data_IF_754245192323
#
_entry.id   IF_754245192323
#
_cell.length_a   1.000
_cell.length_b   1.000
_cell.length_c   1.000
_cell.angle_alpha   90.00
_cell.angle_beta   90.00
_cell.angle_gamma   90.00
#
_symmetry.space_group_name_H-M   'P 1'
#
loop_
_entity.id
_entity.type
_entity.pdbx_description
1 polymer ?
#
# COMPACT_ATOMS: atom_id res chain seq x y z
N UNK A 1 -25.58 -3.99 9.24
CA UNK A 1 -24.42 -3.88 8.77
C UNK A 1 -23.70 -2.83 9.61
N UNK A 2 -22.73 -3.78 10.55
CA UNK A 2 -22.10 -2.88 11.20
C UNK A 2 -20.78 -1.76 10.97
N UNK A 3 -21.10 -0.20 11.02
CA UNK A 3 -19.79 0.47 10.56
C UNK A 3 -18.79 0.65 11.47
N UNK A 4 -17.50 0.10 11.05
CA UNK A 4 -16.28 -0.49 11.95
C UNK A 4 -15.83 0.62 11.73
N UNK A 5 -15.26 1.70 12.85
CA UNK A 5 -14.48 2.87 13.28
C UNK A 5 -12.66 2.73 12.41
N UNK A 6 -12.67 1.95 11.60
CA UNK A 6 -11.21 1.32 11.03
C UNK A 6 -10.42 1.15 11.92
N UNK A 7 -9.38 1.15 11.74
CA UNK A 7 -7.96 1.22 12.39
C UNK A 7 -7.71 2.50 13.11
N UNK A 8 -7.43 1.98 14.63
CA UNK A 8 -6.19 3.35 15.10
C UNK A 8 -5.35 3.63 14.36
N UNK A 9 -4.69 5.16 14.69
CA UNK A 9 -3.01 4.99 14.44
C UNK A 9 -2.30 4.22 14.54
N UNK A 10 -2.30 4.11 16.15
CA UNK A 10 -0.80 2.98 16.66
C UNK A 10 -1.22 1.95 15.44
N UNK A 11 -2.21 0.86 15.84
CA UNK A 11 -2.69 -0.10 14.68
C UNK A 11 -2.09 0.01 13.08
N UNK A 12 -2.21 1.34 12.87
CA UNK A 12 -2.08 1.51 11.21
C UNK A 12 -0.33 2.02 11.01
N UNK A 13 0.10 2.28 12.05
CA UNK A 13 1.69 2.68 12.42
C UNK A 13 2.19 1.06 12.52
N UNK A 14 1.75 0.28 13.06
CA UNK A 14 2.26 -0.99 13.72
C UNK A 14 2.59 -2.11 12.24
N UNK A 15 1.10 -2.05 11.81
CA UNK A 15 1.39 -2.60 10.56
C UNK A 15 1.97 -1.78 9.44
N UNK A 16 2.10 -0.74 9.35
CA UNK A 16 3.10 -0.44 8.13
C UNK A 16 4.54 -0.51 8.63
N UNK A 17 4.60 -0.21 9.59
CA UNK A 17 6.16 -0.68 10.21
C UNK A 17 6.56 -2.28 10.10
N UNK A 18 6.05 -2.86 10.27
CA UNK A 18 5.85 -4.66 10.11
C UNK A 18 6.38 -4.44 8.84
N UNK A 19 5.53 -4.10 7.83
CA UNK A 19 5.95 -4.44 6.47
C UNK A 19 7.10 -3.71 5.90
N UNK A 20 7.09 -2.45 6.14
CA UNK A 20 8.54 -1.71 5.60
C UNK A 20 9.57 -2.25 6.74
N UNK A 21 9.85 -2.92 7.38
CA UNK A 21 10.99 -3.71 7.70
C UNK A 21 11.00 -5.05 6.74
N UNK A 22 9.91 -5.62 6.29
CA UNK A 22 10.20 -6.44 5.57
C UNK A 22 10.45 -5.85 4.31
N UNK A 23 9.90 -5.07 3.35
CA UNK A 23 9.83 -4.75 2.38
C UNK A 23 11.63 -3.99 1.77
N UNK A 24 11.77 -3.13 3.09
CA UNK A 24 13.28 -2.95 2.78
C UNK A 24 14.37 -4.01 2.71
N UNK A 25 14.19 -5.25 3.77
CA UNK A 25 15.03 -6.07 3.93
C UNK A 25 15.12 -6.99 2.11
N UNK A 26 14.11 -6.48 1.42
CA UNK A 26 13.92 -7.11 0.27
C UNK A 26 14.43 -6.12 -0.98
N UNK A 27 14.67 -5.08 -0.79
CA UNK A 27 15.38 -3.76 -2.00
C UNK A 27 13.93 -2.86 -1.63
N UNK A 28 13.23 -3.23 -1.23
CA UNK A 28 11.43 -2.09 -1.62
C UNK A 28 11.14 -0.65 -1.84
N UNK A 29 10.82 -0.46 -2.87
CA UNK A 29 11.13 1.04 -3.24
C UNK A 29 10.20 1.72 -2.79
N UNK A 30 10.32 3.16 -2.07
CA UNK A 30 9.43 3.66 -1.35
C UNK A 30 8.70 4.83 -2.56
N UNK A 31 7.28 4.84 -1.64
CA UNK A 31 6.17 5.11 -2.99
C UNK A 31 6.59 6.89 -3.24
N UNK A 32 6.10 7.56 -3.99
CA UNK A 32 5.98 8.80 -4.08
C UNK A 32 5.19 9.67 -3.38
N UNK A 33 5.75 10.53 -2.77
CA UNK A 33 5.27 11.18 -1.50
C UNK A 33 4.09 12.07 -1.29
N UNK A 34 3.16 12.01 -2.52
CA UNK A 34 1.70 12.07 -2.95
C UNK A 34 1.03 10.82 -2.57
N UNK A 35 1.56 10.10 -2.74
CA UNK A 35 1.14 8.52 -2.17
C UNK A 35 1.08 8.39 -0.62
N UNK A 36 1.57 8.93 0.27
CA UNK A 36 1.38 8.89 1.69
C UNK A 36 3.01 8.37 1.95
N UNK A 37 3.57 7.39 3.20
CA UNK A 37 4.07 6.47 3.51
C UNK A 37 4.06 5.85 3.51
N UNK A 38 4.96 4.72 2.71
CA UNK A 38 4.86 3.20 2.52
C UNK A 38 5.99 2.81 1.40
N UNK A 39 5.84 1.21 0.60
CA UNK A 39 7.35 0.94 0.08
C UNK A 39 6.50 -0.02 -0.84
N UNK A 40 6.65 -0.36 -1.81
CA UNK A 40 6.19 -1.19 -3.17
C UNK A 40 7.29 -2.03 -3.08
N UNK A 41 7.35 -3.39 -3.29
CA UNK A 41 8.54 -4.89 -3.13
C UNK A 41 8.13 -6.03 -3.67
N UNK A 42 9.48 -6.69 -4.15
CA UNK A 42 9.12 -7.62 -4.72
C UNK A 42 9.60 -8.98 -4.31
N UNK A 43 9.07 -9.78 -3.29
CA UNK A 43 8.70 -10.88 -2.11
C UNK A 43 8.49 -12.32 -2.53
N UNK A 44 9.55 -13.07 -3.67
CA UNK A 44 9.51 -14.04 -4.33
C UNK A 44 9.24 -15.29 -3.21
N UNK A 45 10.06 -15.24 -2.31
CA UNK A 45 11.26 -16.10 -1.75
C UNK A 45 9.86 -16.12 0.04
N UNK A 46 8.78 -15.99 0.30
CA UNK A 46 7.50 -15.45 1.16
C UNK A 46 6.96 -16.87 1.55
N UNK A 47 6.35 -17.25 2.87
CA UNK A 47 5.08 -17.73 2.58
C UNK A 47 3.70 -17.63 2.18
N UNK A 48 3.82 -16.32 1.35
CA UNK A 48 2.73 -15.80 -0.07
C UNK A 48 3.60 -15.36 -1.03
N UNK A 49 4.19 -16.19 -1.34
CA UNK A 49 5.19 -16.59 -2.81
C UNK A 49 4.06 -16.58 -4.19
N UNK A 50 2.52 -16.75 -3.90
CA UNK A 50 1.56 -16.70 -4.96
C UNK A 50 1.19 -15.13 -5.45
N UNK A 51 1.72 -14.54 -4.09
CA UNK A 51 1.44 -12.85 -4.55
C UNK A 51 2.77 -12.33 -4.17
N UNK A 52 3.81 -12.30 -4.75
CA UNK A 52 5.26 -12.08 -4.34
C UNK A 52 5.30 -10.14 -4.56
N UNK A 53 3.89 -9.52 -5.34
CA UNK A 53 4.51 -7.80 -6.00
C UNK A 53 3.71 -7.57 -4.97
N UNK A 54 4.13 -6.66 -3.95
CA UNK A 54 3.09 -5.83 -2.71
C UNK A 54 3.79 -4.63 -2.39
N UNK A 55 2.52 -3.52 -2.25
CA UNK A 55 2.60 -2.52 -1.83
C UNK A 55 1.72 -2.04 -0.71
N UNK A 56 2.51 -1.56 0.40
CA UNK A 56 1.45 -0.87 1.27
C UNK A 56 1.76 0.92 1.23
N UNK A 57 0.67 1.48 1.40
CA UNK A 57 0.21 3.05 1.62
C UNK A 57 0.13 3.28 2.92
N UNK A 58 0.10 4.19 4.03
CA UNK A 58 -0.61 4.86 4.81
C UNK A 58 -0.60 6.06 4.32
N UNK A 59 -1.57 6.75 4.37
CA UNK A 59 -1.81 8.12 3.64
C UNK A 59 -3.04 8.98 4.39
N UNK A 60 -3.22 10.18 4.22
CA UNK A 60 -4.41 10.59 4.69
C UNK A 60 -5.73 11.12 3.89
N UNK A 61 -6.43 10.81 4.05
CA UNK A 61 -8.29 11.46 3.90
C UNK A 61 -8.73 12.37 4.51
N UNK A 62 -8.40 13.40 4.18
CA UNK A 62 -8.49 14.83 4.54
C UNK A 62 -7.90 14.40 6.33
N UNK A 63 -8.59 14.28 6.80
CA UNK A 63 -7.51 14.63 8.17
C UNK A 63 -7.63 13.40 9.61
N UNK A 64 -8.30 12.17 8.65
CA UNK A 64 -7.67 10.78 8.98
C UNK A 64 -6.82 9.85 7.76
N UNK A 65 -5.88 9.33 8.82
CA UNK A 65 -4.66 8.31 8.95
C UNK A 65 -5.86 7.11 8.23
N UNK A 66 -5.61 6.26 6.90
CA UNK A 66 -5.80 5.69 6.11
C UNK A 66 -4.34 4.54 5.82
N UNK A 67 -5.06 3.32 5.30
CA UNK A 67 -4.27 2.52 4.90
C UNK A 67 -4.64 1.73 3.87
N UNK A 68 -3.96 1.44 2.60
CA UNK A 68 -4.30 0.53 1.62
C UNK A 68 -3.08 -0.90 1.28
N UNK A 69 -3.27 -1.73 1.52
CA UNK A 69 -2.47 -3.10 1.21
C UNK A 69 -2.87 -3.32 -0.21
N UNK A 70 -1.81 -3.39 -1.50
CA UNK A 70 -2.36 -4.25 -2.29
C UNK A 70 -1.20 -5.20 -2.40
N UNK A 71 -1.50 -6.54 -3.02
CA UNK A 71 -1.16 -7.91 -3.04
C UNK A 71 -1.35 -8.12 -4.54
N UNK A 72 -0.50 -8.42 -5.16
CA UNK A 72 -0.88 -9.24 -6.81
C UNK A 72 -0.30 -10.48 -6.85
N UNK A 73 -0.62 -11.46 -7.73
CA UNK A 73 0.05 -12.37 -8.44
C UNK A 73 1.12 -11.85 -9.14
N UNK A 74 2.18 -12.86 -9.78
CA UNK A 74 3.08 -12.54 -10.66
C UNK A 74 2.82 -11.55 -12.17
N UNK A 75 3.15 -10.96 -11.78
CA UNK A 75 3.51 -9.80 -13.18
C UNK A 75 3.53 -10.38 -14.64
N UNK A 76 3.54 -10.12 -15.64
CA UNK A 76 3.98 -10.44 -16.66
C UNK A 76 5.15 -10.10 -17.31
N UNK A 77 5.92 -10.84 -17.57
CA UNK A 77 7.46 -11.09 -18.08
C UNK A 77 7.79 -9.65 -18.78
N UNK A 78 8.84 -9.15 -18.78
CA UNK A 78 9.31 -8.03 -19.12
C UNK A 78 8.35 -7.08 -18.54
N UNK A 79 7.77 -6.60 -17.75
CA UNK A 79 7.21 -5.34 -17.16
C UNK A 79 8.08 -5.09 -16.20
N UNK A 80 7.67 -3.78 -15.80
CA UNK A 80 8.03 -3.27 -14.35
C UNK A 80 7.04 -3.32 -13.40
N UNK A 81 6.96 -4.62 -12.94
CA UNK A 81 5.72 -5.00 -11.77
C UNK A 81 5.49 -4.02 -10.94
N UNK A 82 6.45 -2.92 -10.17
CA UNK A 82 6.72 -2.22 -8.86
C UNK A 82 6.35 -0.99 -9.97
N UNK A 83 6.89 -0.33 -10.96
CA UNK A 83 5.90 0.49 -11.62
C UNK A 83 4.89 0.60 -11.52
N UNK A 84 3.92 -0.69 -11.70
CA UNK A 84 2.68 -0.77 -12.17
C UNK A 84 1.67 -0.91 -10.50
N UNK A 85 2.52 -1.31 -9.82
CA UNK A 85 1.89 -1.61 -8.16
C UNK A 85 2.14 0.03 -7.91
N UNK A 86 2.58 0.80 -8.03
CA UNK A 86 2.77 2.52 -7.29
C UNK A 86 1.48 3.19 -8.68
N UNK A 87 1.58 2.94 -10.16
CA UNK A 87 0.56 3.33 -10.65
C UNK A 87 -1.09 2.63 -10.33
N UNK A 88 -1.06 1.29 -9.38
CA UNK A 88 -2.26 0.80 -8.79
C UNK A 88 -2.74 1.80 -7.94
N UNK A 89 -1.68 1.87 -6.76
CA UNK A 89 -1.64 2.40 -5.58
C UNK A 89 -2.03 3.64 -5.64
N UNK A 90 -1.79 4.74 -7.02
CA UNK A 90 -2.46 5.62 -6.90
C UNK A 90 -3.70 5.47 -7.46
N UNK A 91 -4.44 4.61 -8.10
CA UNK A 91 -5.67 4.66 -8.43
C UNK A 91 -6.16 4.41 -7.67
N UNK A 92 -6.51 3.42 -6.52
CA UNK A 92 -6.86 2.83 -5.36
C UNK A 92 -7.42 3.95 -4.37
N UNK A 93 -5.96 5.22 -3.70
CA UNK A 93 -6.10 6.11 -3.58
C UNK A 93 -6.97 7.02 -3.77
N UNK A 94 -6.92 7.03 -5.55
CA UNK A 94 -8.19 7.98 -5.65
C UNK A 94 -9.58 7.67 -5.56
N UNK A 95 -9.61 6.41 -6.15
CA UNK A 95 -10.63 5.74 -5.90
C UNK A 95 -11.42 5.60 -4.27
N UNK A 96 -10.51 5.60 -3.25
CA UNK A 96 -10.96 5.79 -2.02
C UNK A 96 -11.66 7.13 -1.90
N UNK A 97 -10.75 8.26 -1.85
CA UNK A 97 -10.69 9.57 -2.03
C UNK A 97 -12.71 9.79 -2.28
N UNK A 98 -12.85 9.15 -3.49
CA UNK A 98 -14.49 9.73 -4.26
C UNK A 98 -15.26 8.35 -3.15
N UNK A 99 -14.94 7.41 -2.81
CA UNK A 99 -15.69 6.23 -1.98
C UNK A 99 -16.44 6.95 -0.79
N UNK A 100 -15.11 7.23 -0.34
CA UNK A 100 -15.36 8.50 1.03
C UNK A 100 -16.09 9.91 0.88
N UNK A 101 -16.06 10.40 -0.17
CA UNK A 101 -15.91 11.76 -0.28
C UNK A 101 -15.06 12.88 0.91
N UNK A 102 -13.22 12.37 0.39
CA UNK A 102 -12.21 13.29 1.09
C UNK A 102 -11.00 13.01 0.27
N UNK A 103 -10.32 13.68 0.30
CA UNK A 103 -9.65 14.19 -0.19
C UNK A 103 -7.95 13.31 -0.07
N UNK A 104 -7.38 12.52 -0.92
CA UNK A 104 -6.13 11.50 -0.74
C UNK A 104 -5.10 12.47 -0.20
N UNK A 105 -4.40 12.33 0.67
CA UNK A 105 -2.71 13.04 0.46
C UNK A 105 -1.55 12.74 1.01
N UNK A 106 -0.59 13.08 1.37
CA UNK A 106 -0.06 12.83 2.61
C UNK A 106 -0.38 13.04 3.81
#
# INVERSE_FOLDING_TARGET
MQEGNGLSRDQLDFVLDDRRQVYTRHGGVRLPTDLGDGLAAYLPNTPFSDQPYRVVSKFRCDNKEQLITIYLARVAKGRDGIKDLIALMRIAQKRYGELYGCTPGR
#
